data_IF_975797421154
#
_entry.id   IF_975797421154
#
_cell.length_a   1.000
_cell.length_b   1.000
_cell.length_c   1.000
_cell.angle_alpha   90.00
_cell.angle_beta   90.00
_cell.angle_gamma   90.00
#
_symmetry.space_group_name_H-M   'P 1'
#
loop_
_entity.id
_entity.type
_entity.pdbx_description
1 polymer ?
#
# COMPACT_ATOMS: atom_id res chain seq x y z
N UNK A 1 -36.31 13.40 -0.42
CA UNK A 1 -34.39 13.60 -0.56
C UNK A 1 -33.80 13.36 0.41
N UNK A 2 -32.77 12.81 0.36
CA UNK A 2 -31.68 12.29 1.25
C UNK A 2 -30.19 13.30 1.78
N UNK A 3 -29.98 12.69 2.84
CA UNK A 3 -28.34 13.88 3.39
C UNK A 3 -27.45 13.02 3.02
N UNK A 4 -26.44 13.17 2.45
CA UNK A 4 -25.07 12.26 2.40
C UNK A 4 -24.85 12.42 3.87
N UNK A 5 -24.22 11.17 4.07
CA UNK A 5 -22.98 11.75 5.34
C UNK A 5 -21.94 11.52 5.04
N UNK A 6 -20.74 11.75 6.39
CA UNK A 6 -19.48 11.26 6.26
C UNK A 6 -19.11 10.69 5.10
N UNK A 7 -18.47 10.76 4.65
CA UNK A 7 -17.61 10.20 3.26
C UNK A 7 -18.25 9.57 1.89
N UNK A 8 -19.69 10.64 1.98
CA UNK A 8 -20.14 11.15 0.80
C UNK A 8 -20.43 12.14 0.00
N UNK A 9 -20.32 12.50 -0.99
CA UNK A 9 -20.88 13.67 -1.31
C UNK A 9 -22.12 13.57 -2.42
N UNK A 10 -23.29 14.51 -2.21
CA UNK A 10 -24.21 14.11 -2.74
C UNK A 10 -24.85 15.48 -3.82
N UNK A 11 -24.51 15.09 -5.16
CA UNK A 11 -24.75 16.40 -6.05
C UNK A 11 -25.73 15.55 -6.79
N UNK A 12 -26.76 16.23 -6.90
CA UNK A 12 -28.71 16.27 -7.50
C UNK A 12 -28.64 14.76 -6.87
N UNK A 13 -29.16 14.00 -7.90
CA UNK A 13 -29.00 12.64 -7.85
C UNK A 13 -28.03 11.68 -7.81
N UNK A 14 -26.51 12.38 -7.56
CA UNK A 14 -25.16 11.41 -7.95
C UNK A 14 -24.73 11.24 -6.50
N UNK A 15 -24.53 10.65 -5.86
CA UNK A 15 -23.76 10.29 -5.13
C UNK A 15 -22.55 9.35 -5.21
N UNK A 16 -21.47 10.23 -4.55
CA UNK A 16 -19.77 9.87 -4.48
C UNK A 16 -19.28 9.55 -3.42
N UNK A 17 -18.56 8.42 -3.53
CA UNK A 17 -17.37 8.19 -2.34
C UNK A 17 -16.51 9.36 -2.40
N UNK A 18 -16.12 10.05 -1.19
CA UNK A 18 -14.72 10.84 -1.04
C UNK A 18 -13.79 10.50 -0.93
N UNK A 19 -13.03 9.79 -1.46
CA UNK A 19 -11.69 9.40 -1.31
C UNK A 19 -10.56 10.33 -1.17
N UNK A 20 -9.31 10.25 -0.51
CA UNK A 20 -8.48 11.13 -0.34
C UNK A 20 -7.31 11.20 -1.29
N UNK A 21 -7.70 10.36 -2.39
CA UNK A 21 -6.77 9.98 -3.50
C UNK A 21 -5.19 10.10 -3.27
N UNK A 22 -4.90 9.58 -1.93
CA UNK A 22 -3.63 9.44 -1.48
C UNK A 22 -3.61 7.37 -0.88
N UNK A 23 -4.91 7.27 0.49
CA UNK A 23 -4.85 6.13 0.26
C UNK A 23 -5.39 5.47 -0.29
N UNK A 24 -6.96 6.18 -0.84
CA UNK A 24 -7.77 4.99 -1.45
C UNK A 24 -8.04 5.84 -2.87
N UNK A 25 -8.57 5.21 -3.41
CA UNK A 25 -9.03 6.20 -4.40
C UNK A 25 -10.38 5.14 -5.29
N UNK A 26 -11.60 5.76 -5.86
CA UNK A 26 -12.43 5.11 -6.94
C UNK A 26 -11.81 4.76 -8.45
N UNK A 27 -12.35 3.80 -8.31
CA UNK A 27 -11.12 3.25 -10.00
C UNK A 27 -12.05 2.16 -10.59
N UNK A 28 -12.72 2.06 -11.70
CA UNK A 28 -13.48 1.52 -12.66
C UNK A 28 -14.34 0.90 -11.19
N UNK A 29 -15.32 1.48 -10.73
CA UNK A 29 -16.66 1.48 -10.42
C UNK A 29 -16.34 0.18 -8.49
N UNK A 30 -15.00 0.79 -8.22
CA UNK A 30 -14.80 0.06 -7.35
C UNK A 30 -13.81 0.94 -6.51
N UNK A 31 -13.62 0.95 -4.83
CA UNK A 31 -13.18 1.84 -3.68
C UNK A 31 -12.15 0.67 -3.47
N UNK A 32 -10.69 1.21 -4.04
CA UNK A 32 -9.21 0.46 -3.32
C UNK A 32 -7.91 1.48 -2.86
N UNK A 33 -7.67 0.77 -2.29
CA UNK A 33 -5.92 1.17 -1.50
C UNK A 33 -5.56 1.93 -3.41
N UNK A 34 -5.13 2.85 -3.40
CA UNK A 34 -4.76 3.47 -3.88
C UNK A 34 -3.12 3.12 -5.07
N UNK A 35 -3.52 3.06 -6.09
CA UNK A 35 -2.41 2.43 -7.15
C UNK A 35 -2.22 1.18 -6.66
N UNK A 36 -2.56 0.61 -5.46
CA UNK A 36 -2.44 -1.07 -5.67
C UNK A 36 -3.19 -2.39 -6.27
N UNK A 37 -3.85 -2.37 -7.35
CA UNK A 37 -4.95 -3.12 -7.87
C UNK A 37 -4.42 -4.59 -8.16
N UNK A 38 -3.64 -5.04 -7.82
CA UNK A 38 -3.06 -6.29 -7.32
C UNK A 38 -1.68 -6.49 -6.76
N UNK A 39 -1.80 -7.58 -5.82
CA UNK A 39 -0.29 -8.19 -4.93
C UNK A 39 -0.24 -9.66 -5.21
N UNK A 40 0.49 -10.55 -4.85
CA UNK A 40 1.20 -11.76 -5.38
C UNK A 40 1.15 -12.22 -3.61
N UNK A 41 0.99 -13.53 -3.17
CA UNK A 41 1.17 -13.97 -2.20
C UNK A 41 2.88 -13.39 -1.36
N UNK A 42 2.93 -13.13 -0.43
CA UNK A 42 4.29 -12.58 0.27
C UNK A 42 4.43 -11.47 0.26
N UNK A 43 3.81 -10.42 -0.75
CA UNK A 43 4.11 -8.89 -0.77
C UNK A 43 3.57 -8.24 0.33
N UNK A 44 4.33 -6.99 0.85
CA UNK A 44 3.88 -6.22 1.87
C UNK A 44 3.48 -4.94 1.23
N UNK A 45 2.51 -4.11 2.46
CA UNK A 45 2.37 -2.94 2.06
C UNK A 45 2.81 -2.45 2.98
N UNK A 46 3.71 -0.73 2.40
CA UNK A 46 4.54 0.04 3.39
C UNK A 46 3.88 1.45 2.97
N UNK A 47 4.53 2.10 3.84
CA UNK A 47 4.20 3.58 3.82
C UNK A 47 5.03 4.27 2.86
N UNK A 48 5.12 5.47 1.96
CA UNK A 48 5.26 6.28 1.14
C UNK A 48 5.99 7.37 1.92
N UNK A 49 7.22 7.96 1.68
CA UNK A 49 6.88 9.21 1.79
C UNK A 49 6.50 10.31 1.57
N UNK A 50 6.27 11.44 2.14
CA UNK A 50 5.80 12.46 2.11
C UNK A 50 4.11 12.09 2.01
N UNK A 51 3.81 11.85 2.81
CA UNK A 51 2.25 11.25 3.10
C UNK A 51 1.63 10.69 1.68
N UNK A 52 2.21 10.06 0.52
CA UNK A 52 1.99 9.75 -0.53
C UNK A 52 1.18 8.53 -0.59
N UNK A 53 1.09 8.20 0.95
CA UNK A 53 -0.03 6.43 0.91
C UNK A 53 0.73 5.20 0.96
N UNK A 54 0.35 4.36 0.12
CA UNK A 54 1.06 3.26 0.30
C UNK A 54 1.51 2.66 -0.59
N UNK A 55 2.60 1.84 -1.02
CA UNK A 55 3.24 1.47 -1.77
C UNK A 55 3.29 -0.67 -1.89
N UNK A 56 3.77 -0.92 -2.56
CA UNK A 56 3.92 -2.54 -2.51
C UNK A 56 5.38 -2.76 -2.52
N UNK A 57 5.70 -3.85 -1.43
CA UNK A 57 6.96 -3.94 -1.39
C UNK A 57 6.77 -5.81 -1.79
N UNK A 58 7.27 -6.03 -3.22
CA UNK A 58 7.61 -7.10 -3.74
C UNK A 58 8.15 -7.93 -3.11
N UNK A 59 7.70 -9.78 -2.84
CA UNK A 59 8.53 -10.12 -2.69
C UNK A 59 9.64 -10.88 -3.11
N UNK A 60 10.82 -11.08 -2.77
CA UNK A 60 11.92 -11.43 -3.14
C UNK A 60 11.42 -12.59 -4.34
N UNK A 61 12.03 -12.54 -5.47
CA UNK A 61 11.54 -13.58 -6.79
C UNK A 61 12.17 -14.79 -6.55
N UNK A 62 11.61 -15.62 -6.68
CA UNK A 62 11.90 -17.24 -6.89
C UNK A 62 11.62 -17.75 -5.42
N UNK A 63 10.72 -18.77 -5.67
CA UNK A 63 10.54 -19.66 -4.39
C UNK A 63 11.23 -20.28 -3.57
N UNK A 64 12.26 -20.79 -4.26
CA UNK A 64 13.54 -21.37 -3.89
C UNK A 64 14.29 -20.51 -2.71
N UNK A 65 14.55 -19.42 -3.19
CA UNK A 65 15.11 -18.23 -2.30
C UNK A 65 14.69 -17.39 -1.68
N UNK A 66 13.61 -17.53 -1.96
CA UNK A 66 12.84 -16.29 -0.93
C UNK A 66 12.73 -16.49 0.56
N UNK A 67 12.47 -17.76 1.00
CA UNK A 67 12.78 -17.64 2.70
C UNK A 67 14.17 -17.24 3.05
N UNK A 68 15.16 -17.49 2.34
CA UNK A 68 16.27 -17.02 2.57
C UNK A 68 16.20 -15.35 2.86
N UNK A 69 15.77 -14.95 2.75
CA UNK A 69 15.38 -13.21 2.83
C UNK A 69 14.75 -12.63 4.15
N UNK A 70 15.33 -11.73 4.70
CA UNK A 70 14.76 -11.04 5.89
C UNK A 70 13.97 -9.92 6.02
N UNK A 71 13.39 -8.98 5.83
CA UNK A 71 12.67 -7.71 5.99
C UNK A 71 13.49 -7.18 7.12
N UNK A 72 14.63 -5.89 6.35
CA UNK A 72 15.19 -5.14 6.95
C UNK A 72 14.74 -3.38 6.70
N UNK A 73 15.90 -2.63 7.33
CA UNK A 73 15.18 -1.19 6.83
C UNK A 73 16.58 -0.93 6.22
N UNK A 74 16.76 -0.09 5.33
CA UNK A 74 17.88 0.29 4.29
C UNK A 74 18.30 1.67 5.22
N UNK A 75 19.23 2.16 4.82
CA UNK A 75 19.83 3.74 5.46
C UNK A 75 19.13 4.54 5.04
N UNK A 76 18.06 4.67 4.25
CA UNK A 76 17.35 5.63 4.07
C UNK A 76 16.07 5.94 5.10
N UNK A 77 15.93 4.61 5.41
CA UNK A 77 14.64 4.20 6.46
C UNK A 77 13.62 3.80 5.62
N UNK A 78 13.99 2.89 4.57
CA UNK A 78 12.82 2.49 3.93
C UNK A 78 12.68 0.53 3.97
N UNK A 79 11.84 0.07 4.38
CA UNK A 79 11.55 -1.06 4.16
C UNK A 79 12.36 -2.17 2.81
N UNK A 80 13.07 -3.32 3.66
CA UNK A 80 13.32 -4.21 2.03
C UNK A 80 13.32 -4.90 2.53
N UNK A 81 13.78 -6.21 1.85
CA UNK A 81 14.07 -7.24 1.48
C UNK A 81 15.87 -7.61 1.62
N UNK A 82 16.08 -8.43 2.40
CA UNK A 82 17.93 -8.66 2.20
C UNK A 82 18.50 -9.86 2.32
N UNK A 83 19.23 -10.35 1.78
CA UNK A 83 19.20 -11.76 2.12
C UNK A 83 20.67 -12.11 2.77
N UNK A 84 21.68 -11.19 3.44
CA UNK A 84 22.29 -10.81 4.73
C UNK A 84 21.93 -10.35 5.76
N UNK A 85 22.28 -11.44 7.26
CA UNK A 85 21.67 -10.64 7.91
C UNK A 85 23.42 -10.39 9.30
N UNK A 86 23.25 -9.38 9.32
CA UNK A 86 24.20 -8.48 9.56
C UNK A 86 24.48 -8.27 11.53
N UNK A 87 24.87 -9.25 12.22
CA UNK A 87 25.03 -9.85 13.35
C UNK A 87 24.84 -8.18 14.36
N UNK A 88 25.74 -7.29 13.74
CA UNK A 88 26.16 -6.26 14.47
C UNK A 88 26.43 -6.19 15.85
N UNK A 89 26.22 -4.83 16.20
CA UNK A 89 26.73 -4.30 17.72
C UNK A 89 25.55 -4.69 18.29
N UNK A 90 25.19 -5.69 19.32
CA UNK A 90 23.29 -5.60 19.80
C UNK A 90 23.78 -4.58 21.58
#
# INVERSE_FOLDING_TARGET
SFTAGDGLTRTGNQVDVNDDNVTLEVSSDAVRIKGISATAVGDLLIGQAGNAGYTRLVKPSGNATAHDYVLSMNTSGAAQWSNTLDGGTF
#
